data_IF_967523039721
#
_entry.id   IF_967523039721
#
_cell.length_a   1.000
_cell.length_b   1.000
_cell.length_c   1.000
_cell.angle_alpha   90.00
_cell.angle_beta   90.00
_cell.angle_gamma   90.00
#
_symmetry.space_group_name_H-M   'P 1'
#
loop_
_entity.id
_entity.type
_entity.pdbx_description
1 polymer ?
#
# COMPACT_ATOMS: atom_id res chain seq x y z
N UNK A 1 7.67 29.47 -15.21
CA UNK A 1 8.96 29.14 -15.99
C UNK A 1 8.41 29.18 -17.19
N UNK A 2 9.23 30.19 -18.00
CA UNK A 2 9.02 30.78 -19.35
C UNK A 2 9.87 29.13 -20.08
N UNK A 3 9.28 29.25 -21.71
CA UNK A 3 9.67 27.74 -22.49
C UNK A 3 11.55 27.34 -22.67
N UNK A 4 11.82 28.54 -22.60
CA UNK A 4 13.34 28.60 -22.33
C UNK A 4 14.09 28.18 -21.16
N UNK A 5 13.71 28.30 -19.87
CA UNK A 5 14.45 28.35 -18.72
C UNK A 5 13.89 26.56 -18.63
N UNK A 6 12.39 26.25 -18.97
CA UNK A 6 12.30 24.58 -19.18
C UNK A 6 12.78 23.66 -19.50
N UNK A 7 13.38 24.23 -21.32
CA UNK A 7 14.50 23.34 -21.63
C UNK A 7 15.54 23.12 -21.39
N UNK A 8 16.01 24.25 -20.80
CA UNK A 8 17.41 24.45 -20.13
C UNK A 8 17.67 23.23 -18.64
N UNK A 9 16.51 23.25 -17.95
CA UNK A 9 16.37 22.26 -16.62
C UNK A 9 15.96 21.09 -17.44
N UNK A 10 15.72 20.81 -18.38
CA UNK A 10 15.18 19.33 -19.19
C UNK A 10 16.86 18.92 -19.76
N UNK A 11 17.46 19.58 -20.25
CA UNK A 11 18.84 19.29 -21.28
C UNK A 11 19.85 18.94 -19.88
N UNK A 12 19.81 19.82 -18.95
CA UNK A 12 20.56 19.73 -17.27
C UNK A 12 20.35 18.28 -16.83
N UNK A 13 18.94 18.03 -16.89
CA UNK A 13 18.54 16.40 -16.22
C UNK A 13 18.78 15.46 -17.08
N UNK A 14 18.83 15.47 -18.52
CA UNK A 14 19.40 14.59 -19.35
C UNK A 14 20.73 14.46 -19.22
N UNK A 15 21.89 15.54 -18.78
CA UNK A 15 23.24 15.68 -18.45
C UNK A 15 23.23 14.88 -16.83
N UNK A 16 22.27 14.41 -15.84
CA UNK A 16 22.35 13.89 -14.45
C UNK A 16 22.74 14.98 -13.37
N UNK A 17 22.98 16.45 -13.98
CA UNK A 17 23.13 17.36 -13.08
C UNK A 17 22.26 16.98 -11.86
N UNK A 18 22.82 17.14 -10.91
CA UNK A 18 22.02 17.07 -9.58
C UNK A 18 20.76 17.87 -8.82
N UNK A 19 21.53 19.13 -8.98
CA UNK A 19 21.04 20.51 -9.17
C UNK A 19 19.25 20.58 -9.98
N UNK A 20 19.67 20.12 -11.64
CA UNK A 20 18.75 20.13 -12.03
C UNK A 20 17.58 18.98 -11.51
N UNK A 21 18.37 18.05 -11.33
CA UNK A 21 17.09 16.69 -11.45
C UNK A 21 16.52 17.44 -9.88
N UNK A 22 17.28 17.92 -8.90
CA UNK A 22 16.45 17.99 -7.60
C UNK A 22 15.55 19.04 -8.03
N UNK A 23 15.42 20.30 -8.82
CA UNK A 23 14.75 21.29 -9.21
C UNK A 23 13.56 20.76 -9.61
N UNK A 24 13.72 19.74 -10.73
CA UNK A 24 12.92 19.10 -11.43
C UNK A 24 11.95 18.40 -10.45
N UNK A 25 12.45 17.67 -9.51
CA UNK A 25 11.44 17.10 -8.76
C UNK A 25 10.78 17.81 -7.59
N UNK A 26 11.39 18.72 -7.31
CA UNK A 26 10.59 19.74 -6.94
C UNK A 26 9.26 20.14 -7.35
N UNK A 27 9.36 20.84 -8.97
CA UNK A 27 8.37 21.29 -9.77
C UNK A 27 7.30 19.92 -10.03
N UNK A 28 7.70 19.03 -9.91
CA UNK A 28 7.20 17.77 -11.03
C UNK A 28 6.33 16.94 -9.80
N UNK A 29 6.87 16.81 -8.72
CA UNK A 29 6.79 15.29 -8.06
C UNK A 29 5.30 14.89 -7.78
N UNK A 30 4.40 15.96 -7.67
CA UNK A 30 3.25 16.12 -7.30
C UNK A 30 2.62 15.77 -8.52
N UNK A 31 2.99 15.95 -9.87
CA UNK A 31 2.23 15.61 -10.90
C UNK A 31 2.81 14.35 -11.03
N UNK A 32 3.44 13.55 -11.01
CA UNK A 32 3.97 12.07 -11.04
C UNK A 32 3.33 11.28 -9.92
N UNK A 33 3.28 11.67 -8.77
CA UNK A 33 2.28 10.93 -7.93
C UNK A 33 1.02 11.00 -8.34
N UNK A 34 0.16 11.79 -8.60
CA UNK A 34 -1.11 12.13 -8.81
C UNK A 34 -1.72 11.82 -10.50
N UNK A 35 -0.67 11.31 -11.33
CA UNK A 35 -0.69 11.10 -12.29
C UNK A 35 -1.70 9.30 -12.23
N UNK A 36 -1.29 8.94 -11.38
CA UNK A 36 -1.81 7.21 -11.82
C UNK A 36 -3.04 7.66 -10.98
N UNK A 37 -3.62 8.56 -10.67
CA UNK A 37 -4.93 8.53 -9.10
C UNK A 37 -5.79 8.98 -10.33
N UNK A 38 -5.36 10.05 -11.25
CA UNK A 38 -6.43 11.44 -12.14
C UNK A 38 -6.97 10.38 -12.89
N UNK A 39 -5.60 10.00 -13.77
CA UNK A 39 -5.62 9.45 -14.98
C UNK A 39 -6.15 7.63 -15.36
N UNK A 40 -6.29 6.95 -14.23
CA UNK A 40 -6.14 5.72 -14.24
C UNK A 40 -7.08 5.32 -13.02
N UNK A 41 -7.50 5.97 -12.51
CA UNK A 41 -8.35 5.75 -11.30
C UNK A 41 -7.50 4.77 -10.08
N UNK A 42 -6.51 4.70 -10.33
CA UNK A 42 -5.58 3.86 -9.17
C UNK A 42 -5.85 3.95 -8.19
N UNK A 43 -5.55 3.51 -6.47
CA UNK A 43 -5.41 3.61 -5.32
C UNK A 43 -4.20 4.39 -5.37
N UNK A 44 -4.22 4.64 -3.87
CA UNK A 44 -2.56 5.58 -3.50
C UNK A 44 -1.54 4.83 -2.60
N UNK A 45 -1.48 3.59 -3.04
CA UNK A 45 -0.78 2.20 -3.12
C UNK A 45 -0.18 2.66 -4.42
N UNK A 46 -0.72 2.08 -5.35
CA UNK A 46 -0.29 1.97 -6.69
C UNK A 46 0.10 3.48 -7.05
N UNK A 47 -0.26 4.43 -6.35
CA UNK A 47 0.23 5.78 -6.84
C UNK A 47 1.90 6.07 -6.21
N UNK A 48 1.85 5.87 -5.06
CA UNK A 48 3.32 5.80 -4.07
C UNK A 48 4.04 4.71 -4.95
N UNK A 49 4.16 3.82 -5.57
CA UNK A 49 4.64 2.50 -6.22
C UNK A 49 5.27 3.02 -7.23
N UNK A 50 3.94 3.48 -8.54
CA UNK A 50 4.43 3.73 -9.47
C UNK A 50 5.47 5.48 -9.24
N UNK A 51 5.05 5.64 -8.53
CA UNK A 51 5.98 7.21 -8.15
C UNK A 51 7.62 6.87 -8.15
N UNK A 52 7.97 5.73 -6.88
CA UNK A 52 9.20 5.22 -6.58
C UNK A 52 9.27 4.77 -8.02
N UNK A 53 8.89 3.66 -8.84
CA UNK A 53 9.40 3.41 -10.03
C UNK A 53 9.75 4.71 -11.03
N UNK A 54 8.70 5.81 -11.55
CA UNK A 54 9.17 7.10 -11.84
C UNK A 54 10.54 7.57 -11.39
N UNK A 55 10.66 7.76 -10.17
CA UNK A 55 11.11 8.51 -9.40
C UNK A 55 13.02 7.55 -9.86
N UNK A 56 12.91 6.48 -9.70
CA UNK A 56 14.34 5.72 -10.40
C UNK A 56 14.70 6.47 -11.92
N UNK A 57 13.50 5.62 -12.33
CA UNK A 57 13.71 5.63 -14.33
C UNK A 57 14.18 7.34 -14.43
N UNK A 58 13.57 8.31 -14.10
CA UNK A 58 13.55 9.49 -14.55
C UNK A 58 15.09 10.10 -13.89
N UNK A 59 15.43 9.78 -13.09
CA UNK A 59 16.85 10.21 -11.81
C UNK A 59 17.96 9.65 -13.02
N UNK A 60 17.64 8.52 -13.84
CA UNK A 60 18.77 8.44 -15.03
C UNK A 60 19.33 9.09 -16.31
N UNK A 61 18.26 10.31 -15.80
CA UNK A 61 18.41 11.02 -17.32
C UNK A 61 17.79 10.64 -18.88
N UNK A 62 17.90 9.48 -18.74
CA UNK A 62 17.78 9.01 -20.24
C UNK A 62 16.21 9.61 -20.81
N UNK A 63 15.27 9.51 -19.96
CA UNK A 63 13.98 9.81 -20.62
C UNK A 63 14.11 11.45 -21.07
N UNK A 64 14.62 12.45 -20.46
CA UNK A 64 15.01 14.26 -20.73
C UNK A 64 15.59 14.16 -22.17
N UNK A 65 16.36 13.25 -22.55
CA UNK A 65 17.11 13.51 -23.61
C UNK A 65 16.32 13.42 -25.15
N UNK A 66 15.09 12.96 -24.93
CA UNK A 66 13.92 12.78 -25.54
C UNK A 66 13.19 14.08 -26.15
N UNK A 67 13.59 14.82 -25.30
CA UNK A 67 12.81 16.47 -25.16
C UNK A 67 13.27 17.32 -26.25
N UNK A 68 13.03 17.86 -27.23
CA UNK A 68 13.07 18.54 -28.00
C UNK A 68 13.24 20.08 -28.08
N UNK A 69 11.90 20.33 -27.54
CA UNK A 69 11.40 21.37 -27.16
C UNK A 69 10.31 21.88 -28.21
N UNK A 70 9.64 20.82 -28.93
CA UNK A 70 8.77 21.40 -30.21
C UNK A 70 7.42 21.14 -29.78
N UNK A 71 7.16 20.79 -28.76
CA UNK A 71 5.74 20.91 -28.01
C UNK A 71 6.08 21.38 -26.45
N UNK A 72 4.89 21.85 -26.18
CA UNK A 72 4.96 21.86 -24.46
C UNK A 72 5.75 20.95 -23.63
N UNK A 73 6.22 21.20 -22.50
CA UNK A 73 6.92 20.34 -21.69
C UNK A 73 5.71 19.72 -21.25
N UNK A 74 4.80 20.26 -20.65
CA UNK A 74 3.50 19.04 -20.17
C UNK A 74 3.11 18.14 -20.94
N UNK A 75 2.78 18.39 -22.31
CA UNK A 75 2.55 17.35 -23.03
C UNK A 75 3.53 16.57 -23.24
N UNK A 76 4.65 16.36 -23.61
CA UNK A 76 5.59 15.89 -23.56
C UNK A 76 5.55 14.79 -22.38
N UNK A 77 5.86 15.73 -21.46
CA UNK A 77 6.08 14.94 -19.76
C UNK A 77 4.69 14.06 -19.64
N UNK A 78 3.07 14.19 -19.86
CA UNK A 78 2.39 13.25 -19.43
C UNK A 78 2.24 11.98 -20.40
N UNK A 79 3.08 11.84 -21.85
CA UNK A 79 3.28 11.03 -22.90
C UNK A 79 4.26 9.96 -22.06
N UNK A 80 5.13 10.85 -21.46
CA UNK A 80 6.33 10.08 -21.13
C UNK A 80 5.35 9.14 -19.74
N UNK A 81 4.91 10.46 -18.05
CA UNK A 81 3.93 9.60 -17.78
C UNK A 81 3.46 8.23 -17.88
N UNK A 82 2.48 8.46 -18.70
CA UNK A 82 1.35 7.63 -19.42
C UNK A 82 2.23 6.00 -19.70
N UNK A 83 3.69 6.41 -20.72
CA UNK A 83 4.03 5.23 -20.78
C UNK A 83 4.44 4.66 -20.00
N UNK A 84 5.05 5.49 -19.05
CA UNK A 84 5.79 4.45 -17.86
C UNK A 84 4.78 4.03 -17.14
N UNK A 85 3.51 4.33 -16.88
CA UNK A 85 2.69 3.82 -15.71
C UNK A 85 2.38 2.66 -16.63
N UNK A 86 2.10 1.99 -17.92
CA UNK A 86 1.63 1.36 -18.16
C UNK A 86 2.95 0.51 -18.88
N UNK A 87 3.78 0.57 -18.45
CA UNK A 87 4.93 -0.20 -18.40
C UNK A 87 5.14 -0.82 -17.13
N UNK A 88 5.31 0.01 -16.35
CA UNK A 88 4.72 -0.55 -14.44
C UNK A 88 4.07 -1.23 -14.02
N UNK A 89 2.52 -1.18 -14.91
CA UNK A 89 1.70 -1.56 -14.85
C UNK A 89 2.06 -3.23 -15.11
N UNK A 90 2.44 -3.49 -16.36
CA UNK A 90 3.22 -4.87 -17.33
C UNK A 90 3.78 -5.93 -16.31
N UNK A 91 4.60 -4.93 -15.79
CA UNK A 91 5.48 -5.59 -14.67
C UNK A 91 5.01 -6.12 -13.15
N UNK A 92 4.21 -5.19 -12.58
CA UNK A 92 3.44 -6.04 -11.59
C UNK A 92 2.31 -7.07 -12.06
N UNK A 93 1.63 -6.83 -13.51
CA UNK A 93 1.07 -8.32 -14.20
C UNK A 93 2.03 -9.36 -14.06
N UNK A 94 2.87 -9.30 -14.37
CA UNK A 94 3.93 -10.55 -14.94
C UNK A 94 4.68 -11.14 -13.62
N UNK A 95 4.94 -10.30 -12.36
CA UNK A 95 5.07 -10.60 -10.67
C UNK A 95 3.92 -11.18 -10.84
N UNK A 96 3.02 -10.94 -10.50
CA UNK A 96 1.93 -11.20 -9.95
C UNK A 96 1.38 -12.97 -11.05
N UNK A 97 1.95 -13.01 -11.74
CA UNK A 97 1.48 -14.49 -12.61
C UNK A 97 2.41 -15.69 -12.21
N UNK A 98 3.91 -14.75 -11.81
CA UNK A 98 4.70 -15.68 -11.40
C UNK A 98 4.79 -16.15 -9.88
N UNK A 99 4.43 -15.25 -9.40
CA UNK A 99 3.86 -15.20 -7.68
C UNK A 99 2.51 -16.20 -7.52
N UNK A 100 1.56 -16.47 -8.33
CA UNK A 100 0.28 -17.45 -8.65
C UNK A 100 1.04 -18.88 -8.85
N UNK A 101 1.79 -19.10 -9.10
CA UNK A 101 2.81 -20.22 -9.84
C UNK A 101 4.15 -20.45 -8.22
N UNK A 102 4.64 -19.86 -7.66
CA UNK A 102 5.24 -19.71 -6.01
C UNK A 102 4.37 -19.64 -5.09
N UNK A 103 3.26 -19.79 -4.51
CA UNK A 103 2.05 -19.49 -3.43
C UNK A 103 2.55 -20.99 -2.76
N UNK A 104 3.80 -21.82 -2.18
CA UNK A 104 3.65 -22.45 -0.86
C UNK A 104 4.25 -21.93 0.19
N UNK A 105 5.53 -20.80 0.14
CA UNK A 105 5.96 -20.43 1.20
C UNK A 105 6.53 -19.16 1.86
N UNK A 106 6.12 -18.18 1.30
CA UNK A 106 6.47 -16.53 1.42
C UNK A 106 5.68 -15.51 1.38
N UNK A 107 4.55 -15.28 2.21
CA UNK A 107 3.36 -14.14 1.97
C UNK A 107 3.78 -13.33 3.34
N UNK A 108 4.78 -12.86 4.00
CA UNK A 108 4.91 -12.27 5.34
C UNK A 108 5.62 -11.07 4.95
N UNK A 109 5.28 -10.00 4.12
CA UNK A 109 6.19 -8.47 3.59
C UNK A 109 4.96 -7.47 4.28
N UNK A 110 3.70 -8.16 4.14
CA UNK A 110 2.51 -6.54 4.24
C UNK A 110 1.66 -6.70 5.66
N UNK A 111 1.91 -7.84 6.22
CA UNK A 111 1.30 -8.69 7.59
C UNK A 111 1.45 -8.01 8.61
N UNK A 112 2.56 -7.10 9.01
CA UNK A 112 2.82 -6.92 10.23
C UNK A 112 1.98 -5.52 10.27
N UNK A 113 1.46 -4.76 9.88
CA UNK A 113 0.80 -3.55 9.97
C UNK A 113 -0.68 -4.98 10.39
N UNK A 114 -1.35 -5.16 9.48
CA UNK A 114 -2.63 -5.83 9.84
C UNK A 114 -2.41 -6.59 11.00
N UNK A 115 -1.93 -7.23 11.64
CA UNK A 115 -1.33 -8.28 13.05
C UNK A 115 -1.58 -7.42 14.09
N UNK A 116 -1.22 -6.05 14.04
CA UNK A 116 -1.27 -5.04 15.31
C UNK A 116 -2.85 -5.04 15.56
N UNK A 117 -4.19 -5.51 14.93
CA UNK A 117 -5.19 -5.63 15.23
C UNK A 117 -6.15 -6.63 14.73
N UNK A 118 -5.69 -7.90 14.74
CA UNK A 118 -6.34 -9.24 14.88
C UNK A 118 -6.44 -9.84 16.22
N UNK A 119 -7.42 -9.90 16.88
CA UNK A 119 -7.23 -10.52 18.46
C UNK A 119 -6.89 -12.25 17.99
N UNK A 120 -6.85 -12.48 17.08
CA UNK A 120 -6.92 -14.65 16.82
C UNK A 120 -6.20 -15.38 16.02
N UNK A 121 -5.17 -14.60 15.62
CA UNK A 121 -4.47 -15.35 14.72
C UNK A 121 -2.97 -15.51 16.00
N UNK A 122 -3.12 -17.27 16.68
CA UNK A 122 -1.86 -17.80 16.47
C UNK A 122 -0.67 -16.60 17.80
N UNK A 123 -0.81 -16.30 18.75
CA UNK A 123 0.59 -16.11 19.56
C UNK A 123 2.06 -16.19 19.77
N UNK A 124 2.40 -16.15 18.31
CA UNK A 124 4.18 -15.76 18.66
C UNK A 124 4.68 -14.98 18.64
N UNK A 125 4.92 -14.56 20.32
CA UNK A 125 5.16 -13.77 20.93
C UNK A 125 5.55 -12.34 20.66
N UNK A 126 3.72 -11.62 20.91
CA UNK A 126 3.50 -10.50 20.33
C UNK A 126 4.80 -9.64 21.41
N UNK A 127 5.26 -9.78 22.43
CA UNK A 127 6.34 -9.07 22.87
C UNK A 127 7.48 -8.84 22.45
N UNK A 128 8.03 -9.66 21.96
CA UNK A 128 9.17 -9.59 21.04
C UNK A 128 8.92 -8.77 20.11
N UNK A 129 7.51 -9.04 19.19
CA UNK A 129 7.11 -7.97 18.26
C UNK A 129 7.51 -6.44 18.32
N UNK A 130 6.79 -6.41 19.44
CA UNK A 130 6.04 -5.05 19.84
C UNK A 130 7.48 -4.04 20.27
N UNK A 131 8.86 -4.72 21.19
CA UNK A 131 10.08 -4.17 21.40
C UNK A 131 10.78 -4.20 20.13
N UNK A 132 10.82 -4.94 19.07
CA UNK A 132 11.19 -4.85 17.94
C UNK A 132 11.02 -3.27 17.39
N UNK A 133 9.48 -3.33 17.14
CA UNK A 133 8.85 -2.26 16.04
C UNK A 133 9.31 -0.72 16.99
N UNK A 134 8.96 -1.05 18.41
CA UNK A 134 9.52 0.22 19.13
C UNK A 134 10.90 0.68 19.09
N UNK A 135 11.58 -0.08 19.20
CA UNK A 135 13.35 0.14 18.84
C UNK A 135 13.54 0.44 17.26
N UNK A 136 13.15 0.09 16.22
CA UNK A 136 13.45 0.35 15.27
C UNK A 136 12.75 1.73 14.75
N UNK A 137 11.66 2.17 15.64
CA UNK A 137 10.89 3.54 15.38
C UNK A 137 12.13 4.10 16.27
N UNK A 138 12.47 4.35 17.65
CA UNK A 138 13.10 5.03 18.00
C UNK A 138 14.64 4.98 17.48
N UNK A 139 15.22 4.26 16.16
CA UNK A 139 16.37 4.35 15.25
C UNK A 139 15.86 5.28 14.00
N UNK A 140 14.36 5.74 13.90
CA UNK A 140 14.38 6.24 12.46
C UNK A 140 14.65 7.69 13.01
N UNK A 141 15.17 8.76 11.86
CA UNK A 141 15.58 10.07 11.74
C UNK A 141 13.81 10.84 12.20
N UNK A 142 13.74 11.95 12.88
CA UNK A 142 12.47 12.48 13.55
C UNK A 142 11.85 12.54 12.20
N UNK A 143 12.77 12.82 10.85
CA UNK A 143 11.53 13.17 9.71
C UNK A 143 10.84 12.40 9.30
N UNK A 144 11.51 10.53 9.49
CA UNK A 144 10.89 9.40 8.81
C UNK A 144 10.11 9.19 9.74
N UNK A 145 10.47 9.25 11.15
CA UNK A 145 9.16 8.73 12.27
C UNK A 145 8.30 9.35 12.12
N UNK A 146 8.14 11.02 11.88
CA UNK A 146 6.81 11.57 12.04
C UNK A 146 6.15 11.40 11.08
N UNK A 147 6.80 11.44 9.51
CA UNK A 147 5.96 11.15 8.62
C UNK A 147 5.45 9.58 8.56
N UNK A 148 5.74 8.77 9.16
CA UNK A 148 5.54 7.27 9.18
C UNK A 148 4.24 7.07 10.11
N UNK A 149 4.25 8.30 11.64
CA UNK A 149 3.48 8.55 12.70
C UNK A 149 2.08 8.98 11.89
N UNK A 150 2.01 10.35 11.25
CA UNK A 150 1.32 10.80 10.34
C UNK A 150 0.54 10.07 9.29
N UNK A 151 0.73 9.05 8.80
CA UNK A 151 0.77 8.31 8.17
C UNK A 151 -0.58 7.13 8.18
N UNK A 152 0.16 6.82 9.98
CA UNK A 152 -0.32 5.58 10.64
C UNK A 152 -1.06 6.15 11.81
N UNK A 153 -1.56 7.78 11.66
CA UNK A 153 -2.20 8.72 12.78
C UNK A 153 -3.56 7.85 13.58
N UNK A 154 -3.90 7.17 12.87
CA UNK A 154 -5.15 5.87 13.43
C UNK A 154 -4.45 4.62 14.24
N UNK A 155 -3.38 4.50 14.52
CA UNK A 155 -2.76 3.69 15.29
C UNK A 155 -1.92 3.89 16.03
N UNK A 156 -0.68 5.27 15.51
CA UNK A 156 0.10 5.90 16.40
C UNK A 156 -0.36 7.14 16.78
N UNK A 157 0.00 7.64 17.81
CA UNK A 157 0.54 8.82 18.66
C UNK A 157 1.53 9.79 18.64
N UNK A 158 1.77 10.99 18.88
CA UNK A 158 2.67 11.57 18.03
C UNK A 158 3.35 12.10 19.91
N UNK A 159 4.49 11.92 20.28
CA UNK A 159 4.89 12.08 21.00
C UNK A 159 5.93 13.62 20.92
N UNK A 160 6.45 14.08 22.16
CA UNK A 160 6.67 15.13 22.76
C UNK A 160 8.02 15.48 21.31
N UNK A 161 8.86 14.81 21.34
CA UNK A 161 9.93 15.26 19.66
C UNK A 161 9.15 15.35 19.03
N UNK A 162 8.30 14.72 18.37
CA UNK A 162 7.38 14.73 17.55
C UNK A 162 6.72 16.24 17.11
N UNK A 163 6.14 16.35 17.82
CA UNK A 163 5.67 17.82 18.26
C UNK A 163 6.65 19.29 18.36
N UNK A 164 7.74 18.82 19.02
CA UNK A 164 8.65 19.65 18.78
C UNK A 164 9.36 20.02 17.28
N UNK A 165 9.77 18.50 16.31
CA UNK A 165 10.01 18.35 15.14
C UNK A 165 9.18 19.34 14.60
N UNK A 166 7.67 18.95 14.48
CA UNK A 166 6.60 19.89 13.67
C UNK A 166 6.64 21.23 13.99
N UNK A 167 6.86 21.82 14.84
CA UNK A 167 6.98 23.58 15.72
C UNK A 167 8.34 24.01 14.79
N UNK A 168 9.00 22.96 14.48
CA UNK A 168 10.50 23.68 13.80
C UNK A 168 10.18 23.78 12.89
N UNK A 169 9.87 22.79 12.17
CA UNK A 169 9.69 22.30 10.49
C UNK A 169 8.89 22.38 9.66
N UNK A 170 7.04 22.81 10.40
CA UNK A 170 6.06 22.96 9.76
C UNK A 170 5.13 24.16 9.67
N UNK A 171 4.92 24.84 8.34
CA UNK A 171 4.31 26.16 7.99
C UNK A 171 3.07 26.29 8.94
N UNK A 172 2.34 25.09 9.16
CA UNK A 172 1.33 25.04 9.81
C UNK A 172 1.15 25.41 11.24
N UNK A 173 0.39 26.20 11.91
CA UNK A 173 0.12 26.28 13.54
C UNK A 173 -0.34 24.78 14.09
N UNK A 174 0.53 24.82 15.28
CA UNK A 174 0.15 23.36 16.44
C UNK A 174 -1.43 23.31 16.08
N UNK A 175 -2.62 24.27 16.59
CA UNK A 175 -3.80 24.05 16.86
C UNK A 175 -4.34 23.75 15.52
N UNK A 176 -3.80 24.15 14.42
CA UNK A 176 -4.21 23.93 12.56
C UNK A 176 -4.22 22.06 12.58
N UNK A 177 -3.06 21.76 13.05
CA UNK A 177 -2.73 20.32 12.95
C UNK A 177 -3.34 19.53 13.80
N UNK A 178 -3.33 20.45 15.26
CA UNK A 178 -4.51 19.09 15.66
C UNK A 178 -5.38 18.92 15.16
N UNK A 179 -6.19 20.12 14.72
CA UNK A 179 -7.34 20.01 13.96
C UNK A 179 -7.43 19.10 12.48
N UNK A 180 -6.56 19.30 11.59
CA UNK A 180 -6.33 18.16 10.64
C UNK A 180 -6.11 16.78 11.27
N UNK A 181 -5.68 17.30 11.97
CA UNK A 181 -5.61 15.76 12.77
C UNK A 181 -6.61 14.72 13.23
N UNK A 182 -8.15 15.44 13.93
CA UNK A 182 -8.65 15.45 14.64
C UNK A 182 -9.68 15.01 13.41
N UNK A 183 -10.05 15.62 12.21
CA UNK A 183 -10.80 15.50 11.38
C UNK A 183 -10.02 14.15 10.11
N UNK A 184 -9.24 13.91 10.04
CA UNK A 184 -8.16 12.99 9.04
C UNK A 184 -8.78 11.27 10.32
N UNK A 185 -8.97 11.72 11.64
CA UNK A 185 -9.13 10.71 11.97
C UNK A 185 -10.49 10.05 12.25
N UNK A 186 -11.73 10.99 12.05
CA UNK A 186 -12.98 10.62 11.63
C UNK A 186 -12.89 9.82 10.72
N UNK A 187 -12.35 10.26 9.66
CA UNK A 187 -12.24 9.73 8.39
C UNK A 187 -11.86 8.20 8.40
N UNK A 188 -10.81 8.37 9.03
CA UNK A 188 -10.12 6.77 9.41
C UNK A 188 -10.75 5.88 10.03
N UNK A 189 -11.59 5.93 11.20
CA UNK A 189 -13.00 5.48 11.99
C UNK A 189 -13.39 4.93 10.80
N UNK A 190 -14.27 5.89 10.15
CA UNK A 190 -15.49 5.27 9.27
C UNK A 190 -14.92 4.31 8.56
N UNK A 191 -13.50 4.35 7.84
CA UNK A 191 -12.99 3.61 7.05
C UNK A 191 -12.63 2.03 7.86
N UNK A 192 -12.38 2.24 8.95
CA UNK A 192 -11.48 1.08 9.68
C UNK A 192 -13.15 0.55 10.28
N UNK A 193 -14.41 1.16 10.55
CA UNK A 193 -15.42 0.36 10.93
C UNK A 193 -15.97 -0.45 9.91
N UNK A 194 -15.43 0.02 8.31
CA UNK A 194 -16.44 -0.47 6.93
C UNK A 194 -15.02 -1.85 6.58
N UNK A 195 -13.82 -1.53 7.44
CA UNK A 195 -12.81 -2.80 7.07
C UNK A 195 -12.85 -4.04 8.12
N UNK A 196 -13.26 -3.71 9.14
CA UNK A 196 -13.94 -4.68 10.21
C UNK A 196 -15.16 -4.98 9.61
N UNK A 197 -16.33 -4.54 9.21
CA UNK A 197 -17.16 -5.78 8.51
C UNK A 197 -16.68 -6.14 7.09
N UNK A 198 -15.89 -5.92 6.43
CA UNK A 198 -15.53 -6.99 5.72
C UNK A 198 -14.87 -8.01 6.27
N UNK A 199 -13.91 -7.59 7.61
CA UNK A 199 -13.55 -8.73 8.33
C UNK A 199 -14.67 -9.86 8.73
N UNK A 200 -16.04 -9.57 9.09
CA UNK A 200 -17.28 -9.97 9.81
C UNK A 200 -17.92 -10.97 8.48
N UNK A 201 -17.51 -10.25 7.63
CA UNK A 201 -17.82 -11.05 6.29
C UNK A 201 -16.78 -12.49 5.72
N UNK A 202 -15.60 -12.07 5.63
CA UNK A 202 -14.91 -13.23 6.08
C UNK A 202 -15.42 -14.29 6.87
N UNK A 203 -15.22 -14.35 8.00
CA UNK A 203 -15.65 -15.01 9.20
C UNK A 203 -17.38 -15.51 8.31
N UNK A 204 -18.11 -14.40 8.03
CA UNK A 204 -19.80 -14.90 8.19
C UNK A 204 -19.36 -16.14 6.69
N UNK A 205 -18.87 -16.04 5.67
CA UNK A 205 -18.13 -17.07 4.32
C UNK A 205 -18.33 -17.65 5.28
N UNK A 206 -17.19 -18.15 6.30
CA UNK A 206 -16.35 -19.58 6.67
C UNK A 206 -17.37 -19.80 7.27
N UNK A 207 -18.04 -19.65 8.10
CA UNK A 207 -19.14 -20.53 8.89
C UNK A 207 -20.12 -20.86 8.01
N UNK A 208 -20.52 -20.19 6.37
CA UNK A 208 -21.76 -20.47 5.76
C UNK A 208 -21.10 -21.97 4.75
N UNK A 209 -19.72 -21.63 4.45
CA UNK A 209 -19.46 -22.73 4.30
C UNK A 209 -19.08 -24.22 4.36
N UNK A 210 -18.96 -23.64 5.92
CA UNK A 210 -19.03 -24.89 6.91
C UNK A 210 -19.86 -25.83 7.13
N UNK A 211 -20.74 -24.95 7.13
CA UNK A 211 -22.68 -25.22 7.25
C UNK A 211 -23.10 -25.91 5.96
N UNK A 212 -22.68 -25.46 4.79
CA UNK A 212 -22.97 -26.18 3.63
C UNK A 212 -21.99 -27.80 3.25
N UNK A 213 -20.71 -27.49 3.49
CA UNK A 213 -19.81 -28.98 3.32
C UNK A 213 -20.61 -29.58 4.18
N UNK A 214 -20.93 -29.50 5.38
CA UNK A 214 -21.82 -30.45 6.67
C UNK A 214 -23.17 -30.78 6.25
N UNK A 215 -24.12 -29.96 5.15
CA UNK A 215 -25.41 -30.40 4.29
C UNK A 215 -24.95 -31.39 3.64
N UNK A 216 -23.96 -31.11 2.60
CA UNK A 216 -23.05 -31.90 1.78
C UNK A 216 -22.93 -32.96 2.00
N UNK A 217 -21.98 -33.51 3.07
CA UNK A 217 -21.73 -34.65 3.42
C UNK A 217 -22.81 -35.69 4.30
N UNK A 218 -24.05 -34.91 4.74
CA UNK A 218 -24.63 -35.62 5.55
C UNK A 218 -25.54 -36.26 4.30
N UNK A 219 -26.04 -35.74 3.46
CA UNK A 219 -26.46 -35.83 1.72
C UNK A 219 -25.94 -36.80 1.22
N UNK A 220 -24.44 -36.77 0.99
CA UNK A 220 -23.44 -37.96 0.39
C UNK A 220 -23.89 -39.36 1.38
N UNK A 221 -23.82 -39.11 2.43
CA UNK A 221 -23.83 -40.32 3.52
C UNK A 221 -25.45 -40.65 3.35
N UNK A 222 -26.37 -40.21 3.35
CA UNK A 222 -27.89 -40.55 3.26
C UNK A 222 -27.61 -41.41 1.77
N UNK A 223 -27.05 -40.76 0.57
CA UNK A 223 -27.28 -41.32 -0.49
C UNK A 223 -26.04 -42.81 -1.06
N UNK A 224 -25.38 -43.44 -0.18
CA UNK A 224 -24.37 -44.51 0.02
C UNK A 224 -25.79 -45.40 0.92
N UNK A 225 -26.64 -44.86 1.56
CA UNK A 225 -27.99 -46.08 2.45
C UNK A 225 -29.11 -46.22 1.29
N UNK A 226 -29.44 -45.39 0.16
CA UNK A 226 -30.10 -45.70 -0.43
C UNK A 226 -30.12 -44.76 -2.04
N UNK A 227 -30.96 -45.78 -2.70
CA UNK A 227 -30.83 -45.32 -4.30
C UNK A 227 -31.43 -44.04 -4.62
N UNK A 228 -30.77 -43.32 -5.69
CA UNK A 228 -31.04 -41.89 -6.05
C UNK A 228 -32.39 -41.81 -6.57
N UNK A 229 -32.99 -40.11 -5.86
CA UNK A 229 -33.69 -39.70 -6.77
C UNK A 229 -32.91 -38.44 -7.47
N UNK A 230 -33.38 -38.47 -9.43
CA UNK A 230 -33.05 -37.42 -9.53
C UNK A 230 -32.68 -35.82 -8.97
N UNK A 231 -33.65 -35.69 -8.25
CA UNK A 231 -34.03 -34.19 -7.20
C UNK A 231 -32.70 -33.99 -6.48
N UNK A 232 -32.37 -34.96 -5.74
CA UNK A 232 -31.10 -35.26 -4.70
C UNK A 232 -29.64 -34.82 -5.17
N UNK A 233 -29.51 -35.16 -6.59
CA UNK A 233 -27.99 -35.36 -7.46
C UNK A 233 -28.05 -33.43 -7.85
N UNK A 234 -29.49 -33.09 -7.97
CA UNK A 234 -29.50 -31.60 -9.04
C UNK A 234 -29.34 -30.47 -7.67
N UNK A 235 -29.59 -30.99 -6.15
CA UNK A 235 -29.63 -29.96 -5.09
C UNK A 235 -27.81 -29.98 -4.85
N UNK A 236 -26.94 -31.48 -4.82
CA UNK A 236 -25.86 -31.88 -4.56
C UNK A 236 -25.11 -30.83 -5.43
N UNK A 237 -25.03 -30.56 -6.99
CA UNK A 237 -24.65 -30.23 -7.80
C UNK A 237 -24.80 -28.07 -7.18
N UNK A 238 -26.08 -27.92 -6.71
CA UNK A 238 -26.01 -26.57 -6.16
C UNK A 238 -25.24 -26.50 -4.90
N UNK A 239 -24.81 -27.13 -4.22
CA UNK A 239 -24.78 -26.89 -2.80
C UNK A 239 -22.97 -26.47 -3.45
N UNK A 240 -22.73 -27.51 -3.96
CA UNK A 240 -21.08 -27.57 -4.39
C UNK A 240 -20.98 -26.33 -5.59
N UNK A 241 -21.76 -25.89 -6.10
CA UNK A 241 -21.52 -24.30 -6.35
C UNK A 241 -21.89 -23.51 -5.90
N UNK A 242 -22.76 -23.26 -4.50
CA UNK A 242 -22.79 -22.04 -3.70
C UNK A 242 -21.06 -22.22 -2.84
N UNK A 243 -21.07 -23.27 -2.44
CA UNK A 243 -19.36 -23.60 -1.66
C UNK A 243 -18.21 -23.15 -2.29
N UNK A 244 -18.03 -23.29 -3.99
CA UNK A 244 -17.40 -22.33 -4.66
C UNK A 244 -17.39 -20.83 -4.90
N UNK A 245 -18.86 -20.59 -5.57
CA UNK A 245 -18.87 -19.67 -5.18
C UNK A 245 -18.35 -18.79 -3.78
N UNK A 246 -18.53 -19.05 -2.63
CA UNK A 246 -18.08 -18.70 -1.28
C UNK A 246 -17.13 -18.43 -1.17
N UNK A 247 -16.31 -19.70 -1.73
CA UNK A 247 -15.07 -19.66 -1.76
C UNK A 247 -14.11 -18.85 -1.92
N UNK A 248 -14.54 -18.38 -3.36
CA UNK A 248 -13.85 -17.69 -4.36
C UNK A 248 -14.21 -16.07 -3.75
N UNK A 249 -15.47 -15.88 -3.03
CA UNK A 249 -15.73 -14.32 -2.62
C UNK A 249 -14.44 -14.51 -1.27
N UNK A 250 -14.30 -15.35 -0.52
CA UNK A 250 -13.65 -15.01 1.28
C UNK A 250 -12.23 -15.62 0.48
N UNK A 251 -11.74 -15.88 -0.74
CA UNK A 251 -10.44 -16.08 -1.09
C UNK A 251 -10.15 -14.39 -1.42
N UNK A 252 -10.87 -14.11 -2.23
CA UNK A 252 -10.59 -12.58 -2.10
C UNK A 252 -10.32 -11.39 -1.66
N UNK A 253 -11.56 -11.72 -0.46
CA UNK A 253 -11.49 -11.00 0.82
C UNK A 253 -10.15 -11.20 1.61
N UNK A 254 -9.55 -12.07 1.66
CA UNK A 254 -8.30 -12.93 2.56
C UNK A 254 -7.30 -11.97 1.61
N UNK A 255 -7.31 -12.19 0.21
CA UNK A 255 -5.80 -11.77 -0.40
C UNK A 255 -6.08 -10.07 -0.38
N UNK A 256 -7.32 -9.48 -0.26
CA UNK A 256 -7.19 -8.07 -0.24
C UNK A 256 -6.73 -7.52 1.29
N UNK A 257 -6.96 -8.60 2.17
CA UNK A 257 -6.50 -8.48 3.70
C UNK A 257 -5.17 -8.83 3.59
N UNK A 258 -4.12 -9.94 2.91
CA UNK A 258 -2.88 -9.80 2.95
C UNK A 258 -1.84 -8.94 2.44
N UNK A 259 -2.68 -7.70 1.24
CA UNK A 259 -2.18 -7.19 0.64
C UNK A 259 -2.02 -6.01 1.69
N UNK A 260 -2.35 -5.92 2.88
CA UNK A 260 -2.87 -4.59 3.91
C UNK A 260 -3.74 -3.66 3.24
N UNK A 261 -4.88 -4.11 2.64
CA UNK A 261 -5.94 -3.20 2.68
C UNK A 261 -7.27 -3.01 3.66
N UNK A 262 -6.56 -3.37 4.55
CA UNK A 262 -7.56 -3.57 5.93
C UNK A 262 -6.98 -2.42 6.50
N UNK A 263 -5.51 -2.18 6.74
CA UNK A 263 -5.03 -1.36 7.40
C UNK A 263 -5.39 0.13 6.68
N UNK A 264 -5.81 1.18 7.56
CA UNK A 264 -6.40 2.36 7.37
C UNK A 264 -5.18 3.22 7.69
N UNK A 265 -4.73 3.99 6.55
CA UNK A 265 -4.05 5.21 6.56
C UNK A 265 -4.18 6.52 6.14
N UNK A 266 -3.80 7.19 6.31
CA UNK A 266 -3.68 9.12 5.74
C UNK A 266 -2.98 9.28 4.81
N UNK A 267 -4.21 9.68 4.08
CA UNK A 267 -3.69 10.38 2.54
C UNK A 267 -2.50 11.01 2.65
N UNK A 268 -1.69 10.84 1.42
CA UNK A 268 -0.53 11.74 1.54
C UNK A 268 -0.62 12.66 1.39
N UNK A 269 -1.31 13.49 0.86
CA UNK A 269 -1.81 14.37 0.85
C UNK A 269 -2.15 14.95 2.16
N UNK A 270 -2.88 14.56 2.98
CA UNK A 270 -2.52 15.04 4.93
C UNK A 270 -1.37 16.07 5.26
N UNK A 271 -0.17 14.17 5.11
CA UNK A 271 0.91 14.63 5.27
C UNK A 271 2.00 15.63 4.97
N UNK A 272 1.11 15.57 3.40
CA UNK A 272 1.90 16.94 2.45
C UNK A 272 1.61 18.12 2.92
N UNK A 273 0.25 18.75 3.31
CA UNK A 273 -0.35 19.62 3.96
C UNK A 273 0.33 20.14 5.02
N UNK A 274 0.98 19.23 6.41
CA UNK A 274 1.18 19.17 7.81
C UNK A 274 3.05 19.60 7.09
N UNK A 275 3.70 18.83 6.43
CA UNK A 275 5.18 19.19 6.47
C UNK A 275 5.46 20.21 5.30
N UNK A 276 4.78 20.05 4.41
CA UNK A 276 5.03 21.48 3.20
C UNK A 276 5.89 20.81 2.29
N UNK A 277 5.99 19.52 2.20
CA UNK A 277 6.63 18.58 0.93
C UNK A 277 5.81 17.59 0.07
N UNK A 278 6.39 17.31 -1.15
CA UNK A 278 4.94 16.74 -2.12
C UNK A 278 4.93 15.37 -1.77
N UNK A 279 3.90 15.07 -2.11
CA UNK A 279 3.37 13.42 -1.87
C UNK A 279 4.39 12.33 -2.42
N UNK A 280 5.44 12.75 -3.62
CA UNK A 280 6.48 12.49 -3.59
C UNK A 280 7.25 12.03 -3.00
N UNK A 281 7.75 12.97 -2.42
CA UNK A 281 9.20 12.81 -1.06
C UNK A 281 8.36 11.91 0.17
N UNK A 282 6.95 11.97 0.17
CA UNK A 282 6.53 11.46 1.50
C UNK A 282 6.68 10.07 0.56
N UNK A 283 6.08 9.36 -0.42
CA UNK A 283 6.40 7.96 -0.56
C UNK A 283 7.75 7.36 -0.66
N UNK A 284 8.90 8.47 -1.25
CA UNK A 284 10.02 8.17 -0.91
C UNK A 284 10.61 7.50 0.43
N UNK A 285 9.80 8.94 1.47
CA UNK A 285 10.54 8.46 3.19
C UNK A 285 9.53 7.32 3.42
N UNK A 286 8.78 7.18 2.83
CA UNK A 286 7.48 5.31 3.21
C UNK A 286 8.43 4.62 2.71
N UNK A 287 8.95 4.44 1.74
CA UNK A 287 10.12 3.81 1.23
C UNK A 287 11.57 3.61 2.26
N UNK A 288 11.60 4.35 2.97
CA UNK A 288 12.81 3.98 3.58
C UNK A 288 12.68 3.82 4.60
N UNK A 289 11.49 4.01 4.98
CA UNK A 289 10.92 3.36 6.68
C UNK A 289 11.01 1.80 6.48
N UNK A 290 9.83 1.57 5.49
CA UNK A 290 10.27 -0.19 5.01
C UNK A 290 10.91 -0.67 4.90
N UNK A 291 12.23 -0.05 3.98
CA UNK A 291 13.12 -0.78 4.04
C UNK A 291 14.10 -1.12 5.47
N UNK A 292 14.09 -0.16 6.20
CA UNK A 292 14.77 -0.37 7.89
C UNK A 292 13.58 -1.41 8.46
N UNK A 293 12.27 -1.16 8.57
CA UNK A 293 11.56 -2.27 9.33
C UNK A 293 12.22 -3.91 8.32
N UNK A 294 12.77 -3.92 6.85
CA UNK A 294 12.97 -5.34 6.19
C UNK A 294 14.37 -5.57 6.71
N UNK A 295 15.30 -4.41 6.79
CA UNK A 295 17.01 -4.93 6.73
C UNK A 295 16.52 -5.57 8.22
N UNK A 296 15.92 -5.18 9.69
CA UNK A 296 15.86 -5.97 10.72
C UNK A 296 15.32 -7.21 10.99
N UNK A 297 14.04 -7.13 9.86
CA UNK A 297 14.02 -8.78 9.78
C UNK A 297 14.95 -10.10 9.02
N UNK A 298 15.37 -9.17 8.35
CA UNK A 298 16.42 -9.73 7.55
C UNK A 298 17.91 -10.34 8.27
N UNK A 299 18.25 -9.56 8.83
CA UNK A 299 19.41 -9.83 10.14
C UNK A 299 19.15 -10.51 10.73
N UNK A 300 18.18 -10.54 11.03
CA UNK A 300 17.58 -11.76 12.95
C UNK A 300 17.55 -13.15 11.57
N UNK A 301 16.96 -13.31 10.25
CA UNK A 301 16.48 -14.40 9.74
C UNK A 301 18.13 -15.43 9.92
N UNK A 302 18.72 -13.88 9.40
CA UNK A 302 20.69 -15.11 9.28
C UNK A 302 21.19 -15.29 10.55
N UNK A 303 20.65 -14.29 11.76
CA UNK A 303 21.01 -14.62 13.09
C UNK A 303 20.29 -16.35 13.69
N UNK A 304 19.44 -16.25 14.08
CA UNK A 304 18.63 -17.74 13.90
C UNK A 304 18.72 -18.65 13.15
N UNK A 305 19.07 -18.77 12.03
CA UNK A 305 19.47 -19.97 10.98
C UNK A 305 20.74 -20.48 11.23
N UNK A 306 22.00 -19.48 11.89
CA UNK A 306 23.28 -19.77 12.46
C UNK A 306 23.07 -20.79 14.35
#
# INVERSE_FOLDING_TARGET
MTPSEILSLVRRCGDREPDALRRFFDLYSNDIYNFPLRVFHLDEDAASDFYLYAFERLRTGQRFKSFQGKSSFRTWFYTVLRNMLIDWMRTVHEVKTVEKQKSDDDGRNMQWIETVADPESERADDSIFQDRFRKTLEELSPDLAVVFKLVFLYYLDLDDNDWAYLEQTSEVSLPDIVRKMAEVKNELAEKASANQSQQDKITSLYLSILELKTKHGRMLSDMETRKLDPGEGAEIDRIEHLIEKKQNQRDRLIEKRKKGHFVVRAPYRFVSEILGMPEGSISVMMSRVMDSFRMDAEIRKALLDE
#
